data_IF_663522901184
#
_entry.id   IF_663522901184
#
_cell.length_a   1.000
_cell.length_b   1.000
_cell.length_c   1.000
_cell.angle_alpha   90.00
_cell.angle_beta   90.00
_cell.angle_gamma   90.00
#
_symmetry.space_group_name_H-M   'P 1'
#
loop_
_entity.id
_entity.type
_entity.pdbx_description
1 polymer ?
#
# COMPACT_ATOMS: atom_id res chain seq x y z
N UNK A 1 -22.83 4.47 -14.41
CA UNK A 1 -22.89 3.70 -12.96
C UNK A 1 -21.61 3.18 -12.87
N UNK A 2 -20.49 3.88 -11.95
CA UNK A 2 -19.33 2.77 -11.93
C UNK A 2 -19.36 2.07 -10.08
N UNK A 3 -19.32 0.95 -10.60
CA UNK A 3 -19.40 -0.31 -9.71
C UNK A 3 -17.80 -0.56 -9.30
N UNK A 4 -16.96 -0.01 -10.05
CA UNK A 4 -15.69 -0.51 -10.30
C UNK A 4 -14.72 0.45 -9.38
N UNK A 5 -15.28 0.70 -7.62
CA UNK A 5 -14.74 0.70 -7.03
C UNK A 5 -13.33 0.15 -6.84
N UNK A 6 -12.28 0.89 -6.66
CA UNK A 6 -11.23 0.26 -6.98
C UNK A 6 -10.39 -0.58 -5.69
N UNK A 7 -9.98 -1.89 -5.28
CA UNK A 7 -10.12 -2.34 -3.86
C UNK A 7 -8.34 -2.77 -3.84
N UNK A 8 -7.87 -2.27 -2.90
CA UNK A 8 -6.60 -3.02 -2.99
C UNK A 8 -6.60 -3.63 -1.56
N UNK A 9 -5.89 -4.66 -1.57
CA UNK A 9 -5.07 -5.65 -0.41
C UNK A 9 -3.71 -4.75 -0.18
N UNK A 10 -3.87 -4.46 1.00
CA UNK A 10 -3.11 -4.32 1.53
C UNK A 10 -1.93 -5.04 2.75
N UNK A 11 -0.74 -5.22 2.70
CA UNK A 11 -0.36 -6.70 2.91
C UNK A 11 1.26 -6.28 3.54
N UNK A 12 1.50 -7.22 4.47
CA UNK A 12 2.66 -6.72 5.30
C UNK A 12 3.77 -7.91 4.90
N UNK A 13 4.33 -8.37 3.96
CA UNK A 13 4.97 -8.86 3.40
C UNK A 13 4.03 -10.50 2.71
N UNK A 14 3.72 -11.32 3.19
CA UNK A 14 2.68 -12.22 2.45
C UNK A 14 1.62 -11.90 2.89
N UNK A 15 1.27 -11.44 4.50
CA UNK A 15 0.49 -11.30 5.55
C UNK A 15 -1.00 -10.87 4.53
N UNK A 16 -2.52 -11.03 4.81
CA UNK A 16 -3.29 -9.73 4.88
C UNK A 16 -3.39 -9.08 6.27
N UNK A 17 -3.43 -7.89 5.74
CA UNK A 17 -3.77 -6.96 6.65
C UNK A 17 -5.26 -6.32 6.20
N UNK A 18 -5.24 -5.63 5.19
CA UNK A 18 -6.59 -4.92 5.33
C UNK A 18 -6.96 -4.68 4.08
N UNK A 19 -8.09 -4.43 3.73
CA UNK A 19 -8.92 -3.82 2.56
C UNK A 19 -9.05 -2.48 2.28
N UNK A 20 -8.83 -1.54 1.15
CA UNK A 20 -8.39 -0.36 1.22
C UNK A 20 -8.90 0.06 -0.01
N UNK A 21 -9.69 1.43 -0.15
CA UNK A 21 -10.20 2.01 -1.15
C UNK A 21 -9.28 2.32 -1.99
N UNK A 22 -7.76 2.90 -1.82
CA UNK A 22 -6.83 3.91 -2.50
C UNK A 22 -5.76 3.63 -0.93
N UNK A 23 -4.58 4.06 -1.98
CA UNK A 23 -3.19 4.33 -1.59
C UNK A 23 -3.47 5.33 0.00
N UNK A 24 -4.07 6.37 -0.70
CA UNK A 24 -4.70 7.35 0.76
C UNK A 24 -5.02 6.85 2.07
N UNK A 25 -5.92 6.25 1.80
CA UNK A 25 -6.79 5.33 2.78
C UNK A 25 -5.28 4.15 3.86
N UNK A 26 -4.71 3.83 2.72
CA UNK A 26 -3.73 3.12 3.28
C UNK A 26 -2.94 3.84 3.76
N UNK A 27 -1.84 4.55 3.85
CA UNK A 27 -1.29 5.56 4.19
C UNK A 27 -1.99 5.96 5.81
N UNK A 28 -2.80 6.39 5.79
CA UNK A 28 -3.57 6.91 6.67
C UNK A 28 -3.97 5.95 7.94
N UNK A 29 -3.87 4.57 7.49
CA UNK A 29 -4.00 3.92 8.35
C UNK A 29 -2.78 2.78 8.86
N UNK A 30 -2.08 3.10 8.27
CA UNK A 30 -0.41 2.23 8.04
C UNK A 30 0.08 3.40 9.56
N UNK A 31 -0.07 5.15 9.32
CA UNK A 31 0.38 5.95 10.53
C UNK A 31 -0.77 5.78 11.41
N UNK A 32 -1.58 5.77 11.70
CA UNK A 32 -2.52 6.10 12.68
C UNK A 32 -2.05 4.72 13.09
N UNK A 33 -1.86 3.56 13.11
CA UNK A 33 -1.71 2.24 13.74
C UNK A 33 -0.38 2.32 14.16
N UNK A 34 0.27 2.63 14.03
CA UNK A 34 1.73 3.24 13.83
C UNK A 34 2.30 1.85 13.77
N UNK A 35 1.88 1.36 12.20
CA UNK A 35 2.76 0.24 11.46
C UNK A 35 3.71 0.74 10.98
N UNK A 36 4.29 2.06 10.95
CA UNK A 36 5.43 2.58 10.27
C UNK A 36 5.85 3.41 10.92
N UNK A 37 7.26 3.69 10.94
CA UNK A 37 8.15 4.59 11.79
C UNK A 37 8.48 5.57 10.61
N UNK A 38 7.69 6.94 10.60
CA UNK A 38 7.72 7.66 9.64
C UNK A 38 9.35 8.25 9.84
N UNK A 39 10.05 8.37 11.00
CA UNK A 39 11.39 8.51 10.87
C UNK A 39 12.41 7.60 10.04
N UNK A 40 12.20 6.37 10.16
CA UNK A 40 13.46 5.42 9.36
C UNK A 40 13.67 5.89 7.70
N UNK A 41 14.29 5.78 7.79
CA UNK A 41 15.61 6.25 6.32
C UNK A 41 14.63 5.15 5.31
N UNK A 42 14.48 5.89 3.82
CA UNK A 42 14.09 4.59 2.96
C UNK A 42 15.56 4.07 2.41
N UNK A 43 15.19 2.71 2.47
CA UNK A 43 16.29 2.05 1.85
C UNK A 43 16.21 1.36 0.64
N UNK A 44 17.21 1.83 -0.59
CA UNK A 44 16.99 0.84 -1.71
C UNK A 44 17.96 0.93 -2.42
N UNK A 45 18.03 0.02 -3.20
CA UNK A 45 19.36 -0.10 -4.03
C UNK A 45 19.06 0.75 -5.43
N UNK A 46 18.45 1.19 -5.53
CA UNK A 46 18.44 2.33 -6.69
C UNK A 46 18.40 4.05 -6.23
N UNK A 47 19.85 4.32 -5.92
CA UNK A 47 20.03 5.79 -5.21
C UNK A 47 18.72 7.17 -6.50
N UNK A 48 18.80 6.90 -8.00
CA UNK A 48 17.98 7.58 -8.46
C UNK A 48 16.23 7.77 -8.05
N UNK A 49 16.00 6.46 -7.79
CA UNK A 49 14.27 6.58 -7.35
C UNK A 49 14.43 7.34 -5.31
N UNK A 50 15.22 6.70 -4.77
CA UNK A 50 15.43 6.97 -3.55
C UNK A 50 15.45 7.87 -2.99
N UNK A 51 16.13 8.84 -4.02
CA UNK A 51 16.63 10.17 -4.19
C UNK A 51 15.83 11.13 -3.70
N UNK A 52 14.79 11.14 -4.11
CA UNK A 52 13.28 11.89 -3.93
C UNK A 52 12.86 11.86 -2.91
N UNK A 53 13.09 10.48 -1.85
CA UNK A 53 12.12 10.06 -0.86
C UNK A 53 12.89 9.26 0.14
N UNK A 54 13.75 10.61 1.17
CA UNK A 54 14.25 10.00 2.52
C UNK A 54 14.40 9.57 3.75
N UNK A 55 13.07 9.79 4.12
CA UNK A 55 12.00 8.78 5.24
C UNK A 55 10.81 8.19 4.40
N UNK A 56 10.45 6.76 5.47
CA UNK A 56 9.56 6.69 5.10
C UNK A 56 8.17 7.57 5.55
N UNK A 57 8.14 8.65 5.94
CA UNK A 57 7.45 9.76 6.49
C UNK A 57 6.81 10.42 4.66
N UNK A 58 8.19 10.68 4.07
CA UNK A 58 8.13 10.83 2.57
C UNK A 58 7.26 10.00 1.75
N UNK A 59 7.11 8.85 2.07
CA UNK A 59 6.59 7.97 1.15
C UNK A 59 5.19 7.63 1.50
N UNK A 60 4.47 8.10 2.88
CA UNK A 60 3.17 7.89 3.05
C UNK A 60 2.95 9.19 2.80
N UNK A 61 3.49 10.52 2.37
CA UNK A 61 3.05 11.67 2.37
C UNK A 61 2.94 11.51 0.62
N UNK A 62 3.74 11.15 -0.07
CA UNK A 62 3.52 10.53 -1.35
C UNK A 62 2.33 9.92 -1.66
N UNK A 63 2.21 8.56 -1.42
CA UNK A 63 0.73 7.89 -0.85
C UNK A 63 -0.51 8.45 -0.95
N UNK A 64 -0.08 9.51 0.42
CA UNK A 64 -1.29 10.27 0.66
C UNK A 64 -1.89 11.26 -0.13
N UNK A 65 -1.32 11.77 -1.07
CA UNK A 65 -2.14 12.62 -2.62
C UNK A 65 -3.04 11.96 -3.06
N UNK A 66 -4.15 12.57 -3.42
CA UNK A 66 -5.39 11.79 -3.64
C UNK A 66 -4.96 11.48 -5.33
N UNK A 67 -5.31 10.43 -5.84
CA UNK A 67 -5.26 10.27 -7.28
C UNK A 67 -4.23 9.50 -7.89
N UNK A 68 -2.65 9.26 -7.12
CA UNK A 68 -1.99 8.55 -7.58
C UNK A 68 -1.22 7.20 -7.02
N UNK A 69 -1.86 6.64 -7.20
CA UNK A 69 -0.43 5.45 -6.76
C UNK A 69 0.52 5.69 -7.80
N UNK A 70 1.59 6.12 -7.00
CA UNK A 70 3.03 6.21 -7.74
C UNK A 70 3.85 5.03 -7.56
N UNK A 71 3.90 4.09 -8.95
CA UNK A 71 4.82 3.11 -8.69
C UNK A 71 6.08 3.12 -8.11
N UNK A 72 6.76 4.24 -8.10
CA UNK A 72 8.01 4.12 -7.41
C UNK A 72 7.80 4.15 -6.00
N UNK A 73 6.72 4.56 -5.74
CA UNK A 73 6.77 5.38 -4.27
C UNK A 73 6.15 3.86 -3.61
N UNK A 74 5.44 3.02 -4.21
CA UNK A 74 5.13 2.09 -3.52
C UNK A 74 6.22 0.62 -3.49
N UNK A 75 7.22 0.51 -4.54
CA UNK A 75 7.89 -0.02 -4.55
C UNK A 75 9.48 0.07 -3.46
N UNK A 76 9.49 1.43 -3.64
CA UNK A 76 10.58 1.93 -2.06
C UNK A 76 9.73 1.56 -0.85
N UNK A 77 8.44 1.82 -0.79
CA UNK A 77 7.70 1.25 0.66
C UNK A 77 7.88 0.13 0.87
N UNK A 78 8.19 -0.74 -0.43
CA UNK A 78 7.91 -2.81 -0.41
C UNK A 78 9.43 -3.14 0.27
N UNK A 79 10.41 -2.07 -0.65
CA UNK A 79 11.90 -2.62 -0.09
C UNK A 79 12.40 -2.22 0.97
N UNK A 80 11.91 -0.99 1.67
CA UNK A 80 11.94 -0.56 2.84
C UNK A 80 11.16 -0.92 3.92
N UNK A 81 9.88 -1.16 3.72
CA UNK A 81 8.71 -1.55 5.20
C UNK A 81 8.46 -2.96 5.18
N UNK A 82 8.46 -3.58 3.83
CA UNK A 82 7.99 -4.53 3.34
C UNK A 82 6.29 -4.39 3.60
N UNK A 83 5.51 -3.06 3.40
CA UNK A 83 4.50 -3.06 3.26
C UNK A 83 3.94 -2.96 1.40
N UNK A 84 2.85 -3.82 1.38
CA UNK A 84 2.81 -3.40 -0.33
C UNK A 84 1.19 -3.25 -0.50
N UNK A 85 1.02 -2.54 -1.70
CA UNK A 85 -0.50 -2.33 -1.80
C UNK A 85 -0.87 -3.32 -3.43
N UNK A 86 -1.68 -4.30 -3.19
CA UNK A 86 -1.77 -5.16 -4.62
C UNK A 86 -3.71 -4.45 -5.22
N UNK A 87 -3.54 -4.30 -6.33
CA UNK A 87 -4.86 -4.11 -7.03
C UNK A 87 -5.25 -5.50 -6.75
N UNK A 88 -6.66 -5.63 -6.79
CA UNK A 88 -7.24 -6.76 -6.71
C UNK A 88 -8.79 -6.73 -7.29
N UNK A 89 -8.81 -7.49 -8.35
CA UNK A 89 -9.94 -7.57 -9.06
C UNK A 89 -11.33 -8.18 -8.72
N UNK A 90 -12.07 -8.07 -9.23
CA UNK A 90 -13.78 -8.36 -8.95
C UNK A 90 -13.52 -10.27 -8.39
N UNK A 91 -12.61 -10.66 -9.54
CA UNK A 91 -12.94 -12.24 -9.51
C UNK A 91 -12.47 -12.78 -8.29
N UNK A 92 -10.82 -12.07 -8.09
CA UNK A 92 -10.32 -12.71 -6.96
C UNK A 92 -11.22 -11.96 -5.59
N UNK A 93 -12.44 -11.22 -5.81
CA UNK A 93 -12.67 -10.79 -4.51
C UNK A 93 -13.92 -11.62 -4.13
N UNK A 94 -14.57 -12.07 -5.30
CA UNK A 94 -15.49 -13.22 -5.08
C UNK A 94 -14.86 -14.36 -5.23
N UNK A 95 -13.61 -14.69 -4.94
CA UNK A 95 -12.99 -16.19 -5.20
C UNK A 95 -12.54 -16.25 -3.39
N UNK A 96 -12.05 -14.66 -3.07
CA UNK A 96 -11.42 -15.05 -1.75
C UNK A 96 -12.68 -14.98 -0.83
N UNK A 97 -13.85 -14.24 -0.91
CA UNK A 97 -15.65 -14.30 -0.13
C UNK A 97 -16.16 -15.90 -0.02
N UNK A 98 -15.72 -16.85 -1.14
CA UNK A 98 -16.27 -17.89 -1.27
C UNK A 98 -15.66 -18.52 0.01
N UNK A 99 -14.23 -18.32 -0.42
CA UNK A 99 -12.97 -19.76 0.34
C UNK A 99 -13.36 -18.97 2.09
N UNK A 100 -13.38 -17.41 2.58
CA UNK A 100 -13.76 -17.13 4.06
C UNK A 100 -14.61 -17.31 4.52
N UNK A 101 -15.96 -17.70 3.73
CA UNK A 101 -17.69 -17.76 4.14
C UNK A 101 -18.04 -19.33 3.71
N UNK A 102 -17.15 -20.24 3.42
CA UNK A 102 -17.37 -21.56 3.46
C UNK A 102 -18.09 -21.75 2.20
N UNK A 103 -18.43 -20.87 1.24
CA UNK A 103 -19.61 -20.93 0.48
C UNK A 103 -19.43 -21.82 -0.33
#
# INVERSE_FOLDING_TARGET
MNIMASVYVLHHYEDFYALVDSAWTAAKMLVGEQQVDETSFVVSDDYHRAGEYRTVGDLMEAWSKEGQIVDVVSDLLEETTHWSLMSWTLEEQILWTKEDYGG
#
